data_IF_650846971069
#
_entry.id   IF_650846971069
#
_cell.length_a   1.000
_cell.length_b   1.000
_cell.length_c   1.000
_cell.angle_alpha   90.00
_cell.angle_beta   90.00
_cell.angle_gamma   90.00
#
_symmetry.space_group_name_H-M   'P 1'
#
loop_
_entity.id
_entity.type
_entity.pdbx_description
1 polymer ?
#
# COMPACT_ATOMS: atom_id res chain seq x y z
N UNK A 1 -32.67 23.90 6.06
CA UNK A 1 -31.58 24.81 6.85
C UNK A 1 -30.43 23.71 6.67
N UNK A 2 -29.37 24.11 5.58
CA UNK A 2 -28.13 24.15 5.18
C UNK A 2 -27.40 24.17 5.76
N UNK A 3 -26.25 23.39 6.85
CA UNK A 3 -24.89 23.15 7.08
C UNK A 3 -23.67 22.28 6.77
N UNK A 4 -23.39 22.28 5.27
CA UNK A 4 -22.22 22.54 4.59
C UNK A 4 -21.92 23.73 4.35
N UNK A 5 -21.02 24.18 5.12
CA UNK A 5 -20.24 25.60 5.43
C UNK A 5 -19.25 24.69 4.41
N UNK A 6 -19.55 25.32 3.27
CA UNK A 6 -17.97 25.33 2.26
C UNK A 6 -16.81 25.13 2.51
N UNK A 7 -16.19 24.51 3.13
CA UNK A 7 -14.29 24.48 3.55
C UNK A 7 -13.86 23.75 2.69
N UNK A 8 -14.12 25.02 1.20
CA UNK A 8 -12.31 24.99 0.17
C UNK A 8 -12.47 26.08 0.12
N UNK A 9 -11.50 26.69 1.34
CA UNK A 9 -10.49 27.43 1.20
C UNK A 9 -9.78 27.63 0.20
N UNK A 10 -9.53 28.22 -0.87
CA UNK A 10 -8.90 28.21 -2.10
C UNK A 10 -7.56 28.68 -1.57
N UNK A 11 -6.38 27.84 -1.49
CA UNK A 11 -5.19 27.19 -1.43
C UNK A 11 -4.39 28.76 -2.56
N UNK A 12 -5.18 29.85 -2.74
CA UNK A 12 -4.63 30.59 -3.74
C UNK A 12 -3.43 31.17 -3.17
N UNK A 13 -2.40 30.89 -3.94
CA UNK A 13 -0.60 30.96 -3.43
C UNK A 13 -0.80 31.92 -3.94
N UNK A 14 -0.94 33.50 -3.34
CA UNK A 14 -0.46 34.69 -3.72
C UNK A 14 0.73 34.63 -3.20
N UNK A 15 1.70 34.52 -3.80
CA UNK A 15 3.04 34.20 -3.52
C UNK A 15 3.30 36.02 -3.96
N UNK A 16 3.38 36.34 -2.80
CA UNK A 16 3.75 38.17 -2.95
C UNK A 16 5.17 38.12 -2.83
N UNK A 17 5.75 38.51 -4.25
CA UNK A 17 6.94 38.37 -4.72
C UNK A 17 7.82 39.84 -3.54
N UNK A 18 8.34 39.14 -2.72
CA UNK A 18 9.39 39.84 -2.60
C UNK A 18 10.34 39.46 -2.46
N UNK A 19 11.58 39.99 -3.92
CA UNK A 19 12.82 39.68 -4.30
C UNK A 19 14.03 40.35 -3.44
N UNK A 20 14.37 39.88 -2.43
CA UNK A 20 15.27 40.05 -1.45
C UNK A 20 16.25 38.42 -2.35
N UNK A 21 17.34 38.94 -3.13
CA UNK A 21 18.04 38.11 -3.95
C UNK A 21 19.82 37.81 -2.47
N UNK A 22 19.13 37.29 -1.49
CA UNK A 22 20.61 36.73 -1.20
C UNK A 22 21.09 35.42 -2.04
N UNK A 23 22.16 35.25 -2.30
CA UNK A 23 22.55 33.93 -2.33
C UNK A 23 23.29 33.20 -1.49
N UNK A 24 22.27 32.61 -0.70
CA UNK A 24 22.97 32.17 0.37
C UNK A 24 23.96 30.42 0.08
N UNK A 25 24.69 30.67 0.07
CA UNK A 25 25.92 29.37 -0.56
C UNK A 25 25.78 28.56 0.38
N UNK A 26 24.69 28.07 1.24
CA UNK A 26 24.68 27.11 2.29
C UNK A 26 24.07 25.58 2.03
N UNK A 27 24.35 24.77 2.65
CA UNK A 27 23.43 23.15 2.10
C UNK A 27 22.06 23.50 2.42
N UNK A 28 21.03 23.03 1.44
CA UNK A 28 19.77 22.87 2.33
C UNK A 28 19.01 22.84 3.47
N UNK A 29 19.44 23.31 4.40
CA UNK A 29 19.20 23.00 5.71
C UNK A 29 17.57 23.10 5.65
N UNK A 30 16.89 23.75 5.14
CA UNK A 30 15.78 23.44 5.04
C UNK A 30 14.74 23.98 3.83
N UNK A 31 13.55 22.74 4.09
CA UNK A 31 12.78 23.18 2.92
C UNK A 31 11.35 23.21 3.01
N UNK A 32 10.48 24.11 2.36
CA UNK A 32 8.99 24.57 2.67
C UNK A 32 7.99 23.07 2.39
N UNK A 33 7.86 22.51 2.74
CA UNK A 33 6.66 21.71 2.55
C UNK A 33 5.71 20.70 3.18
N UNK A 34 4.50 20.29 2.78
CA UNK A 34 3.23 19.99 3.59
C UNK A 34 3.70 18.89 4.72
N UNK A 35 3.09 18.66 5.17
CA UNK A 35 3.24 17.84 6.23
C UNK A 35 1.47 17.67 7.15
N UNK A 36 1.65 16.30 7.41
CA UNK A 36 0.19 15.95 8.12
C UNK A 36 0.33 15.87 9.60
N UNK A 37 -0.48 17.08 9.94
CA UNK A 37 -0.53 16.90 11.36
C UNK A 37 -1.49 15.61 12.30
N UNK A 38 -0.89 15.73 13.71
CA UNK A 38 -1.70 14.96 14.50
C UNK A 38 -3.38 14.84 14.51
N UNK A 39 -3.89 15.67 14.09
CA UNK A 39 -5.30 16.09 14.05
C UNK A 39 -6.22 15.10 12.74
N UNK A 40 -4.86 15.10 11.91
CA UNK A 40 -5.22 14.52 10.65
C UNK A 40 -5.10 15.29 9.38
N UNK A 41 -5.38 16.41 9.86
CA UNK A 41 -5.48 17.99 8.49
C UNK A 41 -3.92 17.87 8.30
N UNK A 42 -3.67 18.62 7.04
CA UNK A 42 -1.94 19.42 6.16
C UNK A 42 -2.09 20.25 6.92
N UNK A 43 -0.13 20.56 6.95
CA UNK A 43 0.13 22.27 7.08
C UNK A 43 1.11 22.41 5.97
N UNK A 44 1.61 23.61 5.61
CA UNK A 44 3.36 23.67 5.40
C UNK A 44 3.90 23.90 6.66
N UNK A 45 5.50 22.93 6.26
CA UNK A 45 6.34 23.75 7.75
C UNK A 45 7.82 24.05 7.01
N UNK A 46 8.42 24.57 7.59
CA UNK A 46 10.29 24.39 7.24
C UNK A 46 10.58 22.98 7.79
N UNK A 47 10.49 22.26 6.56
CA UNK A 47 11.41 20.89 6.77
C UNK A 47 12.71 20.75 6.97
N UNK A 48 13.54 20.06 8.03
CA UNK A 48 14.84 20.31 8.39
C UNK A 48 15.29 19.13 7.54
N UNK A 49 16.27 18.62 6.38
CA UNK A 49 16.42 18.16 5.67
C UNK A 49 17.97 17.31 5.82
N UNK A 50 18.66 16.79 6.95
CA UNK A 50 19.60 16.56 7.12
C UNK A 50 20.54 15.64 6.46
N UNK A 51 20.09 14.79 5.94
CA UNK A 51 20.87 13.69 5.08
C UNK A 51 21.09 13.98 3.46
N UNK A 52 20.01 15.13 3.34
CA UNK A 52 20.00 15.30 1.40
C UNK A 52 21.52 16.51 1.23
N UNK A 53 22.96 15.65 0.89
CA UNK A 53 23.52 16.83 0.71
C UNK A 53 23.70 17.40 -0.56
N UNK A 54 22.30 17.51 -1.41
CA UNK A 54 22.15 18.31 -2.61
C UNK A 54 20.52 18.62 -2.86
N UNK A 55 19.64 20.11 -2.65
CA UNK A 55 18.03 19.88 -3.02
C UNK A 55 18.45 19.96 -4.22
N UNK A 56 18.91 19.64 -5.35
CA UNK A 56 19.13 19.87 -6.93
C UNK A 56 19.10 18.01 -7.04
N UNK A 57 19.48 17.11 -6.16
CA UNK A 57 19.00 16.09 -6.71
C UNK A 57 18.65 14.98 -5.84
N UNK A 58 16.97 14.14 -5.71
CA UNK A 58 16.98 13.70 -4.44
C UNK A 58 17.27 12.06 -4.55
N UNK A 59 18.58 12.12 -3.96
CA UNK A 59 19.79 11.11 -3.53
C UNK A 59 20.06 11.57 -2.39
N UNK A 60 19.90 10.47 -1.44
CA UNK A 60 20.61 9.82 -0.54
C UNK A 60 20.51 9.12 0.49
N UNK A 61 21.30 9.19 2.14
CA UNK A 61 21.31 7.84 2.51
C UNK A 61 20.08 7.39 2.98
N UNK A 62 19.06 8.79 3.19
CA UNK A 62 17.36 7.56 3.48
C UNK A 62 17.02 7.47 2.61
N UNK A 63 16.92 8.22 1.21
CA UNK A 63 16.08 7.48 -0.08
C UNK A 63 16.72 8.13 -1.42
N UNK A 64 16.39 7.47 -2.54
CA UNK A 64 16.93 7.59 -3.85
C UNK A 64 15.21 7.74 -4.67
N UNK A 65 14.65 8.80 -4.69
CA UNK A 65 13.31 9.34 -5.28
C UNK A 65 13.60 9.13 -7.15
N UNK A 66 12.57 8.50 -7.80
CA UNK A 66 12.42 8.54 -9.15
C UNK A 66 11.23 8.84 -9.67
N UNK A 67 11.32 9.96 -10.35
CA UNK A 67 10.12 10.31 -10.92
C UNK A 67 9.73 9.61 -12.11
N UNK A 68 8.69 8.98 -12.22
CA UNK A 68 8.23 8.08 -14.02
C UNK A 68 9.28 7.56 -14.21
N UNK A 69 9.26 6.29 -12.94
CA UNK A 69 10.36 5.49 -13.36
C UNK A 69 10.10 4.17 -14.17
N UNK A 70 10.97 3.48 -14.82
CA UNK A 70 10.86 1.89 -15.22
C UNK A 70 11.25 0.90 -14.08
N UNK A 71 9.80 -0.05 -13.79
CA UNK A 71 10.66 -0.73 -13.08
C UNK A 71 11.46 -2.14 -13.44
N UNK A 72 12.29 -2.16 -13.11
CA UNK A 72 13.28 -3.67 -13.52
C UNK A 72 13.80 -4.26 -12.13
N UNK A 73 14.02 -5.69 -12.87
CA UNK A 73 14.75 -6.12 -11.72
C UNK A 73 15.77 -5.67 -10.90
N UNK A 74 15.56 -5.78 -9.11
CA UNK A 74 16.55 -4.96 -9.07
C UNK A 74 15.98 -3.73 -8.51
N UNK A 75 14.91 -2.97 -9.17
CA UNK A 75 13.98 -1.71 -8.15
C UNK A 75 13.81 -0.60 -9.39
N UNK A 76 14.07 -0.04 -9.17
CA UNK A 76 14.20 0.73 -10.72
C UNK A 76 15.21 1.68 -11.80
N UNK A 77 14.70 1.89 -12.76
CA UNK A 77 15.74 2.49 -13.77
C UNK A 77 15.18 3.68 -13.78
N UNK A 78 16.37 4.51 -14.25
CA UNK A 78 15.87 6.26 -13.80
C UNK A 78 16.64 7.01 -13.57
N UNK A 79 16.77 8.48 -13.89
CA UNK A 79 18.07 9.29 -12.91
C UNK A 79 16.51 9.73 -11.62
N UNK A 80 17.39 9.63 -10.14
CA UNK A 80 16.98 10.28 -9.20
C UNK A 80 16.24 12.00 -9.76
N UNK A 81 15.24 12.77 -8.94
CA UNK A 81 14.82 13.71 -8.86
C UNK A 81 15.37 14.88 -9.05
N UNK A 82 15.22 15.92 -9.77
CA UNK A 82 15.70 17.41 -9.91
C UNK A 82 15.09 18.38 -9.18
N UNK A 83 14.76 18.68 -8.33
CA UNK A 83 13.94 19.36 -7.68
C UNK A 83 14.16 20.93 -8.39
N UNK A 84 13.66 21.98 -9.02
CA UNK A 84 13.43 23.14 -9.46
C UNK A 84 13.00 23.46 -7.60
N UNK A 85 13.96 24.76 -7.51
CA UNK A 85 13.37 25.16 -5.98
C UNK A 85 13.75 26.60 -5.86
N UNK A 86 13.39 27.42 -5.40
CA UNK A 86 14.01 29.04 -5.43
C UNK A 86 14.07 29.14 -3.70
N UNK A 87 15.23 29.82 -3.10
CA UNK A 87 15.69 30.32 -2.38
C UNK A 87 14.82 31.24 -1.65
N UNK A 88 14.11 31.65 -0.50
CA UNK A 88 13.61 32.60 0.47
C UNK A 88 14.36 32.48 1.71
N UNK A 89 14.80 33.79 1.72
CA UNK A 89 15.70 33.70 2.97
C UNK A 89 16.31 32.43 3.03
N UNK A 90 16.69 31.43 3.73
CA UNK A 90 16.95 30.11 4.84
C UNK A 90 16.09 29.04 4.37
N UNK A 91 15.55 29.24 3.55
CA UNK A 91 14.15 28.48 3.05
C UNK A 91 14.47 28.16 1.80
N UNK A 92 14.72 26.85 1.70
CA UNK A 92 13.97 26.52 -0.76
C UNK A 92 12.80 26.19 -0.09
N UNK A 93 12.23 26.65 -1.39
CA UNK A 93 10.81 26.62 -1.51
C UNK A 93 10.58 25.64 -3.05
N UNK A 94 9.94 24.83 -3.21
CA UNK A 94 9.70 23.96 -4.79
C UNK A 94 9.05 24.45 -5.35
N UNK A 95 8.91 24.97 -6.50
CA UNK A 95 8.50 25.51 -7.48
C UNK A 95 7.91 24.72 -8.02
N UNK A 96 7.45 23.66 -8.43
CA UNK A 96 6.28 23.09 -9.13
C UNK A 96 5.88 21.67 -7.97
N UNK A 97 4.87 21.35 -8.26
CA UNK A 97 4.25 19.40 -7.99
C UNK A 97 5.45 18.47 -7.56
N UNK A 98 5.82 18.49 -8.40
CA UNK A 98 6.54 16.94 -8.71
C UNK A 98 8.39 17.52 -7.91
N UNK A 99 8.30 18.54 -7.61
CA UNK A 99 10.04 19.02 -7.10
C UNK A 99 8.88 19.13 -5.59
N UNK A 100 7.86 19.27 -4.97
CA UNK A 100 8.06 19.25 -3.79
C UNK A 100 7.00 17.62 -3.39
N UNK A 101 6.90 17.17 -4.28
CA UNK A 101 6.81 15.52 -4.11
C UNK A 101 7.86 14.98 -3.89
N UNK A 102 9.05 15.14 -4.81
CA UNK A 102 10.24 14.78 -4.58
C UNK A 102 10.71 14.53 -3.33
N UNK A 103 10.84 16.10 -2.65
CA UNK A 103 11.43 16.29 -1.38
C UNK A 103 10.67 15.93 -0.27
N UNK A 104 8.77 16.19 -0.53
CA UNK A 104 8.03 15.39 0.60
C UNK A 104 8.69 14.06 0.75
N UNK A 105 8.65 13.13 -0.46
CA UNK A 105 9.06 11.55 -0.33
C UNK A 105 10.48 11.52 0.66
N UNK A 106 11.33 12.07 0.29
CA UNK A 106 12.46 11.95 1.16
C UNK A 106 12.75 12.37 2.61
N UNK A 107 11.85 13.49 3.10
CA UNK A 107 11.65 14.06 4.16
C UNK A 107 11.41 12.93 4.56
N UNK A 108 10.20 12.80 4.57
CA UNK A 108 9.41 11.39 5.01
C UNK A 108 10.27 9.67 5.42
N UNK A 109 11.06 9.78 4.38
CA UNK A 109 12.15 8.62 4.57
C UNK A 109 13.08 8.78 5.35
N UNK A 110 13.82 10.30 5.61
CA UNK A 110 14.78 10.52 6.18
C UNK A 110 14.19 10.99 7.91
N UNK A 111 13.10 10.93 8.18
CA UNK A 111 12.34 10.94 9.67
C UNK A 111 11.96 9.36 9.98
N UNK A 112 11.82 8.73 8.72
CA UNK A 112 11.51 7.05 9.17
C UNK A 112 12.84 6.18 9.49
N UNK A 113 14.32 6.94 8.34
CA UNK A 113 15.38 6.47 8.82
C UNK A 113 15.66 6.80 10.47
N UNK A 114 15.67 7.95 10.79
CA UNK A 114 16.81 8.82 11.94
C UNK A 114 15.34 7.77 12.88
N UNK A 115 13.83 7.56 12.82
CA UNK A 115 12.98 7.09 13.93
C UNK A 115 13.62 5.49 13.86
N UNK A 116 13.80 4.91 13.00
CA UNK A 116 14.18 3.48 13.07
C UNK A 116 15.51 3.25 13.89
N UNK A 117 16.65 3.87 13.35
CA UNK A 117 18.10 3.64 14.30
C UNK A 117 17.65 3.82 15.40
N UNK A 118 17.04 4.59 15.94
CA UNK A 118 16.37 5.21 17.14
C UNK A 118 15.81 3.86 18.24
N UNK A 119 15.00 3.16 17.20
CA UNK A 119 13.61 2.24 18.42
C UNK A 119 14.48 0.83 17.72
N UNK A 120 14.74 0.81 16.64
CA UNK A 120 14.69 -0.85 15.81
C UNK A 120 16.23 -0.73 15.01
N UNK A 121 17.66 -0.44 15.50
CA UNK A 121 18.86 -0.34 15.42
C UNK A 121 19.17 -1.13 14.22
N UNK A 122 18.57 -2.86 14.75
CA UNK A 122 19.14 -4.18 14.07
C UNK A 122 18.39 -4.14 12.69
N UNK A 123 17.07 -3.08 12.13
CA UNK A 123 16.58 -3.43 11.34
C UNK A 123 17.16 -3.86 9.63
N UNK A 124 16.57 -4.46 9.42
CA UNK A 124 17.37 -5.36 8.43
C UNK A 124 16.58 -4.95 7.36
N UNK A 125 16.63 -3.51 7.16
CA UNK A 125 15.54 -3.23 5.84
C UNK A 125 17.33 -2.50 5.41
N UNK A 126 17.00 -2.60 4.13
CA UNK A 126 18.22 -1.89 3.09
C UNK A 126 17.86 -0.29 3.03
N UNK A 127 18.86 0.47 2.92
CA UNK A 127 19.31 2.06 2.99
C UNK A 127 20.06 2.03 1.71
N UNK A 128 19.85 3.29 0.95
CA UNK A 128 18.44 3.91 0.83
C UNK A 128 17.72 3.41 0.38
N UNK A 129 16.04 3.67 0.78
CA UNK A 129 14.61 3.43 -0.34
C UNK A 129 14.75 3.15 -1.16
N UNK A 130 14.30 2.80 -2.04
CA UNK A 130 13.99 3.10 -3.78
C UNK A 130 12.85 3.30 -4.06
N UNK A 131 12.48 4.89 -4.21
CA UNK A 131 11.04 5.11 -4.28
C UNK A 131 10.73 5.98 -5.54
N UNK A 132 9.91 5.30 -6.26
CA UNK A 132 9.10 5.55 -7.66
C UNK A 132 7.89 6.47 -7.35
N UNK A 133 8.03 7.45 -8.18
CA UNK A 133 6.22 8.23 -7.52
C UNK A 133 5.67 8.44 -9.32
N UNK A 134 4.73 8.64 -9.12
CA UNK A 134 4.10 8.90 -10.46
C UNK A 134 4.05 7.63 -11.33
N UNK A 135 4.51 6.47 -10.62
CA UNK A 135 4.95 5.07 -11.17
C UNK A 135 3.55 4.62 -12.24
N UNK A 136 3.80 4.60 -13.17
CA UNK A 136 2.68 3.74 -14.07
C UNK A 136 2.62 2.53 -14.61
N UNK A 137 4.28 1.96 -14.46
CA UNK A 137 4.29 0.83 -15.30
C UNK A 137 3.99 -0.44 -14.17
N UNK A 138 3.17 0.10 -13.39
CA UNK A 138 2.89 -1.56 -12.25
C UNK A 138 1.78 -0.77 -11.67
N UNK A 139 0.35 -2.03 -12.29
CA UNK A 139 -0.46 -1.89 -11.55
C UNK A 139 -1.79 -0.58 -12.32
N UNK A 140 -2.20 -0.63 -13.63
CA UNK A 140 -3.17 0.25 -13.93
C UNK A 140 -3.96 0.96 -13.29
N UNK A 141 -3.55 1.69 -12.26
CA UNK A 141 -4.54 2.60 -11.27
C UNK A 141 -4.08 4.23 -10.74
N UNK A 142 -4.41 4.54 -9.86
CA UNK A 142 -4.17 6.08 -9.44
C UNK A 142 -4.50 6.33 -8.19
N UNK A 143 -3.95 6.94 -7.83
CA UNK A 143 -4.57 7.29 -5.66
C UNK A 143 -3.91 6.27 -4.98
N UNK A 144 -3.09 5.57 -4.99
CA UNK A 144 -2.72 4.23 -4.34
C UNK A 144 -1.51 4.76 -3.86
N UNK A 145 -0.36 4.03 -2.90
CA UNK A 145 0.86 3.15 -3.27
C UNK A 145 1.01 1.72 -2.93
N UNK A 146 2.39 1.46 -3.30
CA UNK A 146 2.37 -0.05 -2.45
C UNK A 146 3.82 -0.16 -2.48
N UNK A 147 4.38 -1.05 -1.49
CA UNK A 147 5.16 -1.60 -1.22
C UNK A 147 5.43 -2.79 -2.18
N UNK A 148 6.44 -3.30 -2.80
CA UNK A 148 6.79 -4.35 -3.97
C UNK A 148 8.16 -4.73 -3.67
N UNK A 149 8.23 -6.32 -2.72
CA UNK A 149 8.83 -6.41 -2.11
C UNK A 149 9.71 -7.81 -3.56
N UNK A 150 9.27 -8.54 -4.06
CA UNK A 150 9.70 -9.13 -5.32
C UNK A 150 8.91 -8.77 -6.32
N UNK A 151 9.39 -9.18 -7.61
CA UNK A 151 8.21 -9.40 -9.27
C UNK A 151 7.70 -10.84 -8.97
N UNK A 152 7.37 -11.25 -10.24
CA UNK A 152 6.47 -12.40 -10.05
C UNK A 152 7.32 -13.43 -10.70
N UNK A 153 8.36 -13.34 -10.97
CA UNK A 153 9.98 -14.38 -11.42
C UNK A 153 10.78 -14.58 -9.79
N UNK A 154 10.17 -13.74 -8.68
CA UNK A 154 10.89 -14.34 -7.44
C UNK A 154 12.20 -13.04 -7.24
N UNK A 155 12.32 -12.39 -8.04
CA UNK A 155 13.42 -10.91 -8.08
C UNK A 155 13.25 -10.39 -7.28
N UNK A 156 14.42 -9.91 -6.18
CA UNK A 156 13.77 -9.05 -5.01
C UNK A 156 14.11 -7.91 -5.69
N UNK A 157 12.54 -6.78 -5.91
CA UNK A 157 12.75 -4.99 -5.84
C UNK A 157 13.07 -4.12 -4.74
N UNK A 158 12.47 -4.60 -3.85
CA UNK A 158 12.79 -3.75 -2.43
C UNK A 158 12.29 -2.24 -2.85
N UNK A 159 11.43 -2.33 -3.05
CA UNK A 159 10.99 -0.86 -3.50
C UNK A 159 9.54 -0.35 -3.15
N UNK A 160 9.28 1.09 -2.95
CA UNK A 160 8.09 1.56 -2.86
C UNK A 160 7.69 2.64 -3.91
N UNK A 161 6.19 2.14 -4.06
CA UNK A 161 5.54 2.85 -5.91
C UNK A 161 4.79 3.61 -5.21
N UNK A 162 4.48 5.10 -5.70
CA UNK A 162 3.68 6.34 -5.35
C UNK A 162 2.71 6.29 -6.82
N UNK A 163 1.49 6.02 -6.45
CA UNK A 163 0.51 5.75 -8.10
C UNK A 163 0.11 7.05 -8.60
N UNK A 164 0.73 7.66 -9.52
CA UNK A 164 -0.18 9.30 -9.87
C UNK A 164 -1.15 9.42 -8.91
N UNK A 165 -1.56 11.00 -8.62
CA UNK A 165 -2.63 11.23 -7.92
C UNK A 165 -3.99 11.65 -8.67
N UNK A 166 -4.89 11.57 -8.16
CA UNK A 166 -5.73 12.59 -9.72
C UNK A 166 -7.26 12.94 -8.39
N UNK A 167 -6.96 12.53 -7.35
CA UNK A 167 -8.11 12.53 -5.59
C UNK A 167 -7.86 14.53 -5.69
N UNK A 168 -8.96 14.51 -5.10
CA UNK A 168 -8.72 16.28 -4.41
C UNK A 168 -8.57 16.44 -3.17
N UNK A 169 -7.41 15.30 -2.43
CA UNK A 169 -6.69 15.42 -1.24
C UNK A 169 -5.88 16.00 -1.35
N UNK A 170 -4.78 16.14 -0.08
CA UNK A 170 -3.72 15.84 -0.22
C UNK A 170 -2.83 14.43 -1.19
N UNK A 171 -2.11 14.92 -1.88
CA UNK A 171 -1.22 13.62 -2.60
C UNK A 171 -0.57 12.92 -1.73
N UNK A 172 -0.86 11.29 -2.23
CA UNK A 172 0.06 10.49 -1.69
C UNK A 172 1.37 10.75 -1.09
N UNK A 173 2.34 11.36 -2.20
CA UNK A 173 3.41 11.17 -2.17
C UNK A 173 3.74 12.65 -0.63
N UNK A 174 2.74 13.46 -0.18
CA UNK A 174 2.88 14.43 0.74
C UNK A 174 2.71 13.86 1.96
N UNK A 175 1.56 12.50 2.13
CA UNK A 175 1.19 12.17 3.44
C UNK A 175 2.18 11.09 3.75
N UNK A 176 3.47 11.90 5.06
CA UNK A 176 3.88 10.97 5.55
C UNK A 176 3.43 9.24 5.94
N UNK A 177 1.88 9.65 6.99
CA UNK A 177 1.27 8.35 7.21
C UNK A 177 1.59 7.28 6.31
N UNK A 178 0.90 7.46 5.20
CA UNK A 178 0.85 6.50 4.26
C UNK A 178 2.26 6.02 3.92
N UNK A 179 2.95 6.88 3.35
CA UNK A 179 4.62 6.21 3.17
C UNK A 179 5.16 5.61 4.77
N UNK A 180 4.81 5.80 5.50
CA UNK A 180 5.26 5.19 6.76
C UNK A 180 4.43 3.64 6.85
N UNK A 181 2.93 3.74 6.06
CA UNK A 181 2.32 2.26 6.28
C UNK A 181 2.89 1.45 5.07
N UNK A 182 3.01 2.33 3.79
CA UNK A 182 4.34 1.45 2.75
C UNK A 182 5.45 0.68 3.32
N UNK A 183 6.32 1.83 4.08
CA UNK A 183 7.63 1.61 4.63
C UNK A 183 7.30 0.11 5.68
N UNK A 184 6.17 0.39 6.66
CA UNK A 184 6.39 -0.73 7.38
C UNK A 184 6.00 -2.54 6.60
N UNK A 185 5.54 -2.65 5.71
CA UNK A 185 5.31 -3.57 4.55
C UNK A 185 6.87 -4.49 4.14
N UNK A 186 8.13 -3.16 4.17
CA UNK A 186 9.14 -4.21 4.14
C UNK A 186 9.63 -4.62 5.27
N UNK A 187 9.38 -3.66 6.18
CA UNK A 187 9.53 -4.49 7.79
C UNK A 187 9.17 -6.18 7.62
N UNK A 188 7.71 -5.84 7.73
CA UNK A 188 7.07 -6.89 7.85
C UNK A 188 7.36 -8.05 6.81
N UNK A 189 7.78 -7.95 5.91
CA UNK A 189 8.31 -8.72 4.25
C UNK A 189 9.77 -9.72 4.94
N UNK A 190 10.47 -8.42 5.68
CA UNK A 190 11.65 -9.15 6.53
C UNK A 190 11.69 -9.88 7.56
N UNK A 191 10.71 -9.42 8.25
CA UNK A 191 10.48 -10.32 9.55
C UNK A 191 9.78 -11.72 8.95
N UNK A 192 8.42 -11.73 8.02
CA UNK A 192 7.76 -13.24 7.86
C UNK A 192 7.81 -13.47 6.43
N UNK A 193 8.51 -13.06 5.56
CA UNK A 193 8.41 -12.91 4.25
C UNK A 193 9.27 -14.67 3.58
N UNK A 194 9.52 -15.41 4.74
CA UNK A 194 9.75 -16.49 4.10
C UNK A 194 8.47 -17.49 4.31
N UNK A 195 7.36 -17.12 5.40
CA UNK A 195 6.14 -17.72 5.58
C UNK A 195 5.39 -17.52 4.48
N UNK A 196 5.78 -15.92 3.96
CA UNK A 196 4.88 -15.97 2.40
C UNK A 196 5.28 -16.45 1.23
N UNK A 197 6.15 -17.79 1.53
CA UNK A 197 6.36 -18.91 0.26
C UNK A 197 7.67 -18.31 -0.33
N UNK A 198 8.99 -18.15 0.21
CA UNK A 198 10.00 -18.15 -0.02
C UNK A 198 10.12 -19.60 -0.19
N UNK A 199 9.62 -20.33 -1.47
CA UNK A 199 10.48 -21.64 -1.68
C UNK A 199 11.43 -21.56 -2.01
N UNK A 200 12.50 -22.44 -1.69
CA UNK A 200 13.62 -23.04 -2.58
C UNK A 200 13.33 -23.13 -3.66
N UNK A 201 12.46 -23.01 -4.59
CA UNK A 201 11.80 -23.01 -5.87
C UNK A 201 11.62 -22.10 -6.93
N UNK A 202 11.80 -20.69 -6.34
CA UNK A 202 11.68 -19.85 -6.60
C UNK A 202 9.96 -19.05 -7.31
N UNK A 203 9.17 -19.26 -6.50
CA UNK A 203 7.82 -18.80 -6.80
C UNK A 203 6.98 -18.43 -5.49
N UNK A 204 7.07 -16.78 -5.55
CA UNK A 204 6.06 -16.25 -4.76
C UNK A 204 5.26 -16.60 -4.96
N UNK A 205 4.34 -16.20 -3.66
CA UNK A 205 2.67 -16.09 -3.79
C UNK A 205 2.46 -14.86 -4.42
N UNK A 206 2.39 -15.04 -5.48
CA UNK A 206 1.57 -14.36 -6.82
C UNK A 206 1.46 -12.64 -6.05
N UNK A 207 1.50 -12.00 -5.68
CA UNK A 207 1.35 -10.79 -5.57
C UNK A 207 1.48 -9.49 -6.56
N UNK A 208 1.11 -10.05 -7.67
CA UNK A 208 1.31 -9.10 -8.92
C UNK A 208 -0.07 -9.73 -10.14
N UNK A 209 -1.08 -8.58 -10.99
CA UNK A 209 -1.88 -9.38 -11.44
C UNK A 209 -1.69 -9.56 -12.74
N UNK A 210 -2.03 -9.94 -13.80
CA UNK A 210 -2.09 -9.67 -15.26
C UNK A 210 -2.72 -11.68 -15.60
N UNK A 211 -4.09 -11.74 -15.96
CA UNK A 211 -4.76 -12.80 -17.02
C UNK A 211 -5.41 -13.85 -15.89
N UNK A 212 -6.23 -13.65 -15.39
CA UNK A 212 -7.58 -14.34 -14.89
C UNK A 212 -8.61 -13.58 -14.08
N UNK A 213 -9.44 -13.29 -15.20
CA UNK A 213 -9.84 -11.95 -14.69
C UNK A 213 -10.63 -11.04 -13.56
N UNK A 214 -10.63 -12.13 -12.62
CA UNK A 214 -11.91 -11.23 -11.51
C UNK A 214 -11.58 -12.13 -10.12
N UNK A 215 -11.35 -13.59 -10.15
CA UNK A 215 -10.63 -13.73 -8.64
C UNK A 215 -8.63 -13.72 -8.63
N UNK A 216 -8.19 -13.50 -9.23
CA UNK A 216 -6.49 -13.29 -9.96
C UNK A 216 -6.16 -12.05 -9.28
N UNK A 217 -7.01 -10.93 -10.17
CA UNK A 217 -6.58 -9.28 -9.01
C UNK A 217 -7.24 -9.46 -7.37
N UNK A 218 -7.32 -10.43 -6.78
CA UNK A 218 -7.30 -10.36 -5.56
C UNK A 218 -6.16 -10.83 -4.53
N UNK A 219 -5.31 -11.65 -5.16
CA UNK A 219 -3.94 -12.46 -4.78
C UNK A 219 -4.32 -13.68 -4.54
N UNK A 220 -5.58 -14.48 -5.01
CA UNK A 220 -5.52 -15.66 -4.88
C UNK A 220 -5.03 -16.42 -5.74
N UNK A 221 -4.45 -17.36 -5.08
CA UNK A 221 -3.45 -18.09 -6.09
C UNK A 221 -4.19 -18.91 -7.52
N UNK A 222 -3.75 -19.02 -8.49
CA UNK A 222 -4.14 -19.57 -9.46
C UNK A 222 -4.52 -20.92 -9.49
N UNK A 223 -3.84 -21.39 -9.00
CA UNK A 223 -3.64 -23.10 -8.49
C UNK A 223 -4.63 -23.40 -7.47
N UNK A 224 -5.43 -23.04 -7.24
CA UNK A 224 -6.16 -23.55 -6.03
C UNK A 224 -7.92 -23.52 -7.04
N UNK A 225 -7.97 -24.91 -6.65
CA UNK A 225 -9.26 -25.29 -7.53
C UNK A 225 -10.62 -25.73 -6.67
N UNK A 226 -12.20 -25.80 -7.41
CA UNK A 226 -12.82 -26.19 -6.88
C UNK A 226 -12.95 -26.92 -5.25
N UNK A 227 -11.94 -28.37 -6.41
CA UNK A 227 -11.55 -29.37 -5.58
C UNK A 227 -10.85 -29.31 -3.79
N UNK A 228 -9.76 -28.45 -4.19
CA UNK A 228 -9.34 -27.58 -2.91
C UNK A 228 -10.49 -27.27 -1.73
N UNK A 229 -11.12 -26.52 -2.28
CA UNK A 229 -12.23 -25.31 -1.68
C UNK A 229 -12.83 -27.29 -0.51
N UNK A 230 -14.14 -27.53 -1.66
CA UNK A 230 -14.74 -29.11 -1.01
C UNK A 230 -14.06 -29.57 0.02
N UNK A 231 -12.83 -29.64 -0.79
CA UNK A 231 -12.13 -30.84 0.33
C UNK A 231 -11.07 -30.01 1.58
N UNK A 232 -11.48 -28.77 1.67
CA UNK A 232 -10.56 -28.13 2.15
C UNK A 232 -8.92 -28.61 2.17
N UNK A 233 -8.58 -28.73 1.37
CA UNK A 233 -6.93 -29.42 0.93
C UNK A 233 -5.98 -28.05 1.99
N UNK A 234 -5.04 -28.72 1.46
CA UNK A 234 -3.73 -28.25 2.67
C UNK A 234 -3.33 -26.61 1.58
N UNK A 235 -3.28 -26.80 0.58
CA UNK A 235 -3.87 -25.27 -0.13
C UNK A 235 -5.05 -24.45 -0.49
N UNK A 236 -5.96 -25.04 0.25
CA UNK A 236 -7.23 -23.84 0.85
C UNK A 236 -7.14 -23.30 1.80
N UNK A 237 -6.23 -24.17 3.00
CA UNK A 237 -5.49 -23.71 4.15
C UNK A 237 -4.48 -22.85 3.95
N UNK A 238 -3.31 -23.13 3.40
CA UNK A 238 -2.77 -21.65 2.80
C UNK A 238 -3.03 -20.43 2.62
N UNK A 239 -4.06 -20.73 1.76
CA UNK A 239 -4.62 -19.64 0.98
C UNK A 239 -5.46 -18.42 2.07
N UNK A 240 -6.00 -19.50 2.86
CA UNK A 240 -6.78 -18.82 4.04
C UNK A 240 -5.57 -18.16 4.71
N UNK A 241 -4.77 -18.93 5.19
CA UNK A 241 -3.64 -18.45 6.04
C UNK A 241 -3.27 -16.96 5.77
N UNK A 242 -2.75 -16.89 4.17
CA UNK A 242 -2.22 -16.01 3.19
C UNK A 242 -3.19 -14.66 3.26
N UNK A 243 -4.36 -14.74 3.03
CA UNK A 243 -5.27 -13.77 3.26
C UNK A 243 -5.64 -13.19 5.09
N UNK A 244 -5.27 -14.09 5.91
CA UNK A 244 -5.53 -13.37 6.69
C UNK A 244 -3.89 -12.80 7.42
N UNK A 245 -2.54 -13.57 6.87
CA UNK A 245 -1.79 -12.86 7.23
C UNK A 245 -1.66 -11.47 6.65
N UNK A 246 -2.23 -11.03 5.41
CA UNK A 246 -2.28 -10.13 4.39
C UNK A 246 -2.74 -9.14 5.63
N UNK A 247 -4.32 -9.37 5.77
CA UNK A 247 -5.03 -7.99 6.97
C UNK A 247 -3.92 -7.85 7.95
N UNK A 248 -3.21 -9.19 8.71
CA UNK A 248 -1.97 -8.87 9.77
C UNK A 248 -0.81 -7.53 9.23
N UNK A 249 -0.67 -7.87 8.00
CA UNK A 249 0.29 -6.88 7.24
C UNK A 249 -0.40 -5.26 7.23
N UNK A 250 -1.14 -5.40 6.78
CA UNK A 250 -2.42 -3.95 6.40
C UNK A 250 -2.35 -3.35 7.77
N UNK A 251 -2.78 -4.08 8.26
CA UNK A 251 -3.17 -3.73 9.83
C UNK A 251 -2.28 -2.83 10.68
N UNK A 252 -1.03 -4.11 10.60
CA UNK A 252 0.25 -3.72 11.47
C UNK A 252 0.98 -2.14 10.51
N UNK A 253 0.45 -1.94 9.03
CA UNK A 253 1.35 -0.94 8.59
C UNK A 253 0.08 -0.23 9.10
N UNK A 254 -0.93 0.30 9.26
CA UNK A 254 -1.87 1.12 9.37
C UNK A 254 -1.55 1.56 10.88
N UNK A 255 -1.60 0.32 11.62
CA UNK A 255 -0.86 1.20 13.39
C UNK A 255 0.26 2.13 13.44
N UNK A 256 1.17 1.34 12.59
CA UNK A 256 2.81 2.14 12.08
C UNK A 256 2.89 3.15 11.92
N UNK A 257 1.69 3.56 10.58
CA UNK A 257 1.76 4.69 10.14
C UNK A 257 1.18 5.92 10.99
N UNK A 258 -0.31 5.69 11.81
CA UNK A 258 -0.71 6.75 12.91
C UNK A 258 0.62 6.82 14.05
N UNK A 259 1.17 5.78 14.38
CA UNK A 259 2.02 5.67 15.58
C UNK A 259 3.49 6.94 15.01
N UNK A 260 3.61 6.64 13.71
CA UNK A 260 5.17 8.05 13.06
C UNK A 260 4.17 8.47 13.17
N UNK A 261 3.04 8.87 12.84
CA UNK A 261 2.29 10.43 12.68
C UNK A 261 2.08 11.29 13.80
N UNK A 262 1.52 10.48 14.58
CA UNK A 262 0.98 11.06 15.67
C UNK A 262 -1.08 10.98 14.98
N UNK A 263 -1.35 10.86 14.07
CA UNK A 263 -2.35 10.86 12.86
C UNK A 263 -3.03 9.77 13.76
N UNK A 264 -4.81 9.34 13.55
CA UNK A 264 -4.94 8.03 13.87
C UNK A 264 -5.81 8.02 12.10
N UNK A 265 -6.14 9.14 11.96
CA UNK A 265 -6.93 8.58 10.49
C UNK A 265 -5.96 9.81 9.18
N UNK A 266 -4.97 9.20 9.25
CA UNK A 266 -3.84 10.30 8.52
C UNK A 266 -4.56 9.85 6.39
N UNK A 267 -5.16 8.70 6.13
CA UNK A 267 -5.78 8.47 5.71
C UNK A 267 -6.95 9.12 4.62
N UNK A 268 -7.16 9.99 5.99
CA UNK A 268 -8.46 10.96 5.13
C UNK A 268 -8.39 12.10 4.40
N UNK A 269 -7.29 12.48 4.84
CA UNK A 269 -6.59 13.52 4.15
C UNK A 269 -6.00 13.40 2.49
N UNK A 270 -5.75 12.07 2.20
CA UNK A 270 -5.47 11.66 1.06
C UNK A 270 -6.27 11.06 0.10
N UNK A 271 -7.35 9.86 1.19
CA UNK A 271 -8.14 8.44 0.12
C UNK A 271 -9.61 9.32 0.99
N UNK A 272 -10.36 9.41 0.23
CA UNK A 272 -11.93 9.83 1.03
C UNK A 272 -12.54 8.39 1.50
N UNK A 273 -11.77 7.93 2.77
CA UNK A 273 -11.94 6.70 3.32
C UNK A 273 -13.24 7.08 4.76
N UNK A 274 -13.49 8.46 5.02
CA UNK A 274 -14.57 8.99 5.77
C UNK A 274 -14.56 8.01 7.13
N UNK A 275 -12.88 8.28 7.76
CA UNK A 275 -12.93 7.52 8.76
C UNK A 275 -12.51 6.18 9.09
N UNK A 276 -13.11 5.32 7.63
CA UNK A 276 -13.54 3.55 7.63
C UNK A 276 -11.98 3.09 8.59
N UNK A 277 -10.25 3.70 7.93
CA UNK A 277 -9.35 3.38 8.45
C UNK A 277 -8.42 4.06 10.01
N UNK A 278 -9.66 4.73 10.53
CA UNK A 278 -9.54 5.38 11.47
C UNK A 278 -8.55 4.59 12.47
N UNK A 279 -7.74 4.61 12.87
CA UNK A 279 -7.11 3.72 14.03
C UNK A 279 -7.52 3.85 15.69
N UNK A 280 -8.10 5.45 16.12
CA UNK A 280 -8.28 5.86 16.93
C UNK A 280 -10.01 5.11 17.44
N UNK A 281 -10.22 4.59 16.46
CA UNK A 281 -11.80 4.43 16.59
C UNK A 281 -11.61 2.70 17.49
N UNK A 282 -12.86 2.60 18.85
CA UNK A 282 -13.13 1.24 19.10
C UNK A 282 -13.40 0.26 17.72
N UNK A 283 -13.07 -1.40 17.89
CA UNK A 283 -12.48 -2.24 16.98
C UNK A 283 -14.05 -2.86 17.85
N UNK A 284 -14.98 -3.15 16.68
CA UNK A 284 -16.48 -4.43 16.95
C UNK A 284 -15.43 -5.86 17.06
N UNK A 285 -14.57 -6.22 17.24
CA UNK A 285 -14.22 -7.71 17.46
C UNK A 285 -12.95 -7.69 15.90
N UNK A 286 -12.56 -9.18 15.82
CA UNK A 286 -11.63 -8.88 14.55
C UNK A 286 -12.33 -10.53 14.20
N UNK A 287 -12.47 -10.61 12.51
CA UNK A 287 -12.99 -11.59 12.00
C UNK A 287 -12.10 -12.70 12.02
N UNK A 288 -13.14 -13.55 12.19
CA UNK A 288 -12.31 -14.78 12.14
C UNK A 288 -11.73 -15.75 10.94
N UNK A 289 -11.01 -16.91 11.45
CA UNK A 289 -10.96 -17.75 10.78
C UNK A 289 -11.90 -18.50 9.40
N UNK A 290 -12.97 -18.90 10.38
CA UNK A 290 -14.25 -19.39 9.31
C UNK A 290 -14.96 -18.11 8.10
N UNK A 291 -14.42 -17.06 8.67
CA UNK A 291 -15.47 -15.87 7.75
C UNK A 291 -14.57 -15.61 6.84
N UNK A 292 -12.91 -16.29 7.03
CA UNK A 292 -11.79 -16.21 5.81
C UNK A 292 -12.09 -17.38 4.93
N UNK A 293 -12.14 -18.31 5.59
CA UNK A 293 -12.85 -19.80 5.07
C UNK A 293 -14.24 -19.73 4.22
N UNK A 294 -15.09 -19.28 4.70
CA UNK A 294 -16.37 -18.44 3.83
C UNK A 294 -16.04 -18.25 2.68
N UNK A 295 -15.29 -16.82 2.86
CA UNK A 295 -14.84 -15.69 1.89
C UNK A 295 -14.03 -16.25 0.80
N UNK A 296 -13.58 -17.05 1.56
CA UNK A 296 -12.72 -17.42 0.05
C UNK A 296 -13.35 -18.64 -0.71
N UNK A 297 -14.03 -19.80 -0.12
CA UNK A 297 -15.05 -20.78 -0.56
C UNK A 297 -15.85 -19.74 -1.93
N UNK A 298 -16.57 -18.63 -1.26
CA UNK A 298 -17.03 -17.73 -2.58
C UNK A 298 -16.59 -17.34 -3.24
N UNK A 299 -15.37 -16.50 -2.94
CA UNK A 299 -14.51 -16.34 -4.13
C UNK A 299 -14.17 -17.07 -5.33
N UNK A 300 -13.63 -18.51 -4.89
CA UNK A 300 -13.66 -19.57 -6.29
C UNK A 300 -14.91 -20.29 -6.58
N UNK A 301 -15.79 -20.51 -5.58
CA UNK A 301 -16.94 -21.86 -6.44
C UNK A 301 -17.88 -20.95 -6.64
N UNK A 302 -18.47 -19.33 -6.52
CA UNK A 302 -19.08 -18.83 -7.30
C UNK A 302 -18.75 -17.49 -7.86
N UNK A 303 -17.10 -17.22 -8.07
CA UNK A 303 -16.80 -16.52 -9.09
C UNK A 303 -17.38 -15.36 -8.32
N UNK A 304 -17.32 -15.13 -7.48
CA UNK A 304 -17.82 -13.67 -7.16
C UNK A 304 -16.92 -12.58 -6.55
N UNK A 305 -15.52 -13.35 -6.38
CA UNK A 305 -14.46 -12.39 -6.69
C UNK A 305 -14.14 -11.43 -5.88
N UNK A 306 -12.91 -11.04 -4.88
CA UNK A 306 -12.71 -10.08 -3.74
C UNK A 306 -13.01 -10.07 -2.65
N UNK A 307 -13.76 -10.64 -2.44
CA UNK A 307 -14.73 -10.85 -0.99
C UNK A 307 -13.69 -11.10 -0.28
N UNK A 308 -12.90 -12.01 -0.19
CA UNK A 308 -11.39 -12.35 0.93
C UNK A 308 -10.25 -10.97 1.28
N UNK A 309 -10.50 -10.94 -0.25
CA UNK A 309 -9.21 -9.40 -0.25
C UNK A 309 -9.81 -8.30 0.25
N UNK A 310 -11.26 -7.80 0.19
CA UNK A 310 -11.89 -6.45 0.96
C UNK A 310 -11.83 -6.63 2.74
N UNK A 311 -12.24 -8.78 2.84
CA UNK A 311 -12.30 -8.62 4.36
C UNK A 311 -10.64 -8.83 4.73
N UNK A 312 -9.67 -9.24 4.20
CA UNK A 312 -8.26 -8.66 4.88
C UNK A 312 -7.88 -7.02 5.15
N UNK A 313 -8.35 -6.95 4.07
CA UNK A 313 -8.46 -4.90 4.54
C UNK A 313 -9.14 -4.56 5.53
N UNK A 314 -10.44 -5.43 5.48
CA UNK A 314 -11.05 -4.69 7.14
C UNK A 314 -10.64 -5.09 8.21
N UNK A 315 -10.12 -6.50 8.02
CA UNK A 315 -9.44 -6.99 9.61
C UNK A 315 -8.58 -6.39 9.54
N UNK A 316 -7.43 -5.95 8.66
CA UNK A 316 -6.40 -4.93 8.80
C UNK A 316 -6.86 -3.69 9.67
N UNK A 317 -8.05 -2.85 9.18
CA UNK A 317 -8.03 -1.73 10.78
C UNK A 317 -8.54 -2.49 11.98
N UNK A 318 -9.10 -3.53 11.92
CA UNK A 318 -9.39 -4.31 13.33
C UNK A 318 -8.11 -4.38 13.96
N UNK A 319 -7.13 -4.97 13.59
CA UNK A 319 -6.22 -5.19 13.82
C UNK A 319 -5.19 -3.91 14.41
N UNK A 320 -5.09 -3.09 13.64
CA UNK A 320 -4.79 -2.07 13.64
C UNK A 320 -5.02 -0.97 15.48
N UNK A 321 -6.80 -0.95 15.42
CA UNK A 321 -7.52 -0.50 16.63
C UNK A 321 -7.25 -1.06 17.76
N UNK A 322 -7.27 -2.47 17.50
CA UNK A 322 -6.76 -3.24 18.86
C UNK A 322 -5.24 -3.44 19.22
N UNK A 323 -3.82 -3.10 18.63
CA UNK A 323 -2.83 -2.86 19.18
C UNK A 323 -2.52 -1.36 19.39
N UNK A 324 -3.49 -0.23 18.68
CA UNK A 324 -3.56 0.77 18.64
C UNK A 324 -3.75 0.63 21.00
N UNK A 325 -5.10 0.13 21.10
CA UNK A 325 -5.58 0.26 22.28
C UNK A 325 -5.10 -0.60 23.51
N UNK A 326 -4.30 -1.91 23.07
CA UNK A 326 -3.45 -2.40 24.25
C UNK A 326 -2.10 -1.46 24.49
N UNK A 327 -1.31 -0.81 23.66
CA UNK A 327 -0.55 0.62 23.99
C UNK A 327 -0.85 1.27 24.47
N UNK A 328 -2.34 2.15 24.07
CA UNK A 328 -2.74 3.07 24.64
C UNK A 328 -2.96 2.11 25.96
N UNK A 329 -3.57 1.31 26.74
CA UNK A 329 -3.23 0.72 28.11
C UNK A 329 -2.15 0.67 28.70
N UNK A 330 -0.85 0.50 28.14
CA UNK A 330 0.20 0.01 28.84
C UNK A 330 1.25 1.30 29.09
N UNK A 331 1.47 2.23 28.20
CA UNK A 331 1.94 3.08 28.12
C UNK A 331 0.81 4.31 28.46
N UNK A 332 1.31 5.53 29.11
CA UNK A 332 0.71 7.21 29.13
C UNK A 332 0.99 7.99 27.90
N UNK A 333 0.10 7.91 26.84
CA UNK A 333 0.02 8.46 25.81
C UNK A 333 0.34 10.40 25.84
N UNK A 334 0.53 10.56 26.87
CA UNK A 334 1.09 11.85 27.14
C UNK A 334 3.21 12.16 27.19
N UNK A 335 3.46 10.94 27.63
CA UNK A 335 4.83 10.81 27.69
C UNK A 335 5.25 11.19 26.46
N UNK A 336 6.28 12.04 26.95
CA UNK A 336 7.68 12.46 25.67
C UNK A 336 7.91 11.56 24.90
N UNK A 337 8.40 10.17 25.36
CA UNK A 337 9.35 9.25 24.90
C UNK A 337 7.81 7.85 24.69
N UNK A 338 6.61 8.45 24.36
CA UNK A 338 5.68 7.24 24.29
C UNK A 338 5.86 7.08 22.94
N UNK A 339 6.27 7.07 21.87
CA UNK A 339 5.96 6.57 19.85
C UNK A 339 7.35 6.05 20.08
N UNK A 340 8.82 6.23 21.02
CA UNK A 340 9.80 5.28 21.21
C UNK A 340 9.42 4.08 21.84
N UNK A 341 8.86 4.26 23.17
CA UNK A 341 8.63 2.99 24.02
C UNK A 341 8.07 1.78 23.57
N UNK A 342 6.20 2.46 22.30
CA UNK A 342 5.50 2.06 21.72
C UNK A 342 6.15 0.96 20.74
N UNK A 343 6.99 1.95 19.18
CA UNK A 343 7.92 1.22 18.74
C UNK A 343 9.03 -0.01 19.36
N UNK A 344 10.05 0.15 20.26
CA UNK A 344 10.73 -0.43 20.34
C UNK A 344 9.75 -1.86 21.11
N UNK A 345 9.01 -1.55 21.60
CA UNK A 345 7.80 -2.71 21.95
C UNK A 345 7.11 -3.70 20.98
N UNK A 346 6.67 -2.62 20.29
CA UNK A 346 6.28 -3.31 18.96
C UNK A 346 6.82 -4.22 18.15
N UNK A 347 8.12 -3.60 17.65
CA UNK A 347 8.90 -4.23 16.76
C UNK A 347 9.17 -6.11 17.72
N UNK A 348 9.74 -5.47 19.20
CA UNK A 348 10.43 -6.77 19.44
C UNK A 348 9.30 -7.83 19.90
N UNK A 349 8.19 -7.57 19.85
CA UNK A 349 7.19 -8.45 20.03
C UNK A 349 6.76 -8.84 18.84
N UNK A 350 7.03 -8.26 17.39
CA UNK A 350 6.84 -9.22 15.86
C UNK A 350 8.03 -9.67 16.04
N UNK A 351 9.14 -9.33 16.56
CA UNK A 351 10.54 -10.51 16.43
C UNK A 351 10.64 -11.61 17.11
N UNK A 352 9.82 -11.52 18.65
CA UNK A 352 9.95 -12.33 19.68
C UNK A 352 8.84 -13.52 18.87
N UNK A 353 7.64 -13.10 18.17
CA UNK A 353 6.72 -13.99 17.57
C UNK A 353 6.60 -15.34 16.75
N UNK A 354 8.09 -14.58 15.51
CA UNK A 354 8.48 -15.06 14.66
C UNK A 354 8.26 -16.80 14.30
N UNK A 355 8.97 -16.96 15.61
CA UNK A 355 9.31 -18.53 15.38
C UNK A 355 8.04 -19.39 15.95
N UNK A 356 7.14 -18.68 16.98
CA UNK A 356 5.81 -19.63 16.93
C UNK A 356 4.66 -19.29 15.99
N UNK A 357 4.80 -17.95 14.58
CA UNK A 357 4.10 -17.85 13.80
C UNK A 357 4.30 -18.88 12.59
N UNK A 358 6.05 -19.10 12.61
CA UNK A 358 6.21 -19.77 11.57
C UNK A 358 5.74 -21.06 12.12
N UNK A 359 5.81 -21.84 13.18
CA UNK A 359 5.07 -22.95 13.00
C UNK A 359 4.05 -23.11 12.49
N UNK A 360 3.55 -22.20 13.32
CA UNK A 360 1.70 -22.52 12.92
C UNK A 360 1.42 -22.23 11.97
N UNK A 361 2.13 -21.70 10.87
CA UNK A 361 1.75 -21.72 9.91
C UNK A 361 2.00 -22.28 8.85
N UNK A 362 2.75 -23.19 9.34
CA UNK A 362 3.02 -24.70 8.77
C UNK A 362 2.16 -25.54 8.59
N UNK A 363 1.53 -25.54 9.96
CA UNK A 363 0.41 -26.39 10.18
C UNK A 363 -1.00 -26.21 9.67
N UNK A 364 -1.26 -25.58 9.20
CA UNK A 364 -2.22 -24.84 8.74
C UNK A 364 -3.29 -24.40 9.29
N UNK A 365 -2.92 -24.05 10.50
CA UNK A 365 -3.53 -23.74 12.07
C UNK A 365 -3.57 -22.28 12.11
N UNK A 366 -3.10 -20.78 11.16
CA UNK A 366 -2.75 -19.84 11.60
C UNK A 366 -4.20 -19.09 12.05
N UNK A 367 -4.44 -18.96 13.32
CA UNK A 367 -5.67 -18.57 14.08
C UNK A 367 -5.62 -16.63 13.85
N UNK A 368 -7.00 -16.03 13.65
CA UNK A 368 -6.44 -14.86 13.69
C UNK A 368 -6.52 -14.05 14.78
N UNK A 369 -6.57 -14.93 15.94
CA UNK A 369 -6.49 -14.21 17.16
C UNK A 369 -5.11 -14.18 17.71
N UNK A 370 -4.25 -14.86 17.51
CA UNK A 370 -2.33 -14.99 17.78
C UNK A 370 -1.89 -13.94 17.61
N UNK A 371 -2.14 -12.74 16.73
CA UNK A 371 -1.44 -11.51 16.53
C UNK A 371 -2.04 -11.06 18.14
N UNK A 372 -3.14 -10.88 18.68
CA UNK A 372 -2.78 -10.96 20.23
C UNK A 372 -2.05 -11.61 21.13
N UNK A 373 -1.52 -12.97 20.76
CA UNK A 373 -1.00 -13.24 21.65
C UNK A 373 0.54 -12.83 21.28
N UNK A 374 0.68 -12.35 20.49
CA UNK A 374 2.15 -11.25 20.13
C UNK A 374 2.26 -10.26 21.18
N UNK A 375 1.16 -9.29 20.88
CA UNK A 375 1.03 -7.94 22.09
C UNK A 375 0.70 -8.30 23.61
N UNK A 376 -0.53 -8.58 23.81
CA UNK A 376 -0.77 -9.13 24.98
C UNK A 376 -0.29 -10.41 26.10
N UNK A 377 0.46 -11.09 25.63
CA UNK A 377 1.37 -11.73 25.98
C UNK A 377 0.35 -13.27 26.27
N UNK A 378 1.06 -14.36 26.81
CA UNK A 378 0.19 -15.25 27.31
C UNK A 378 -0.71 -15.23 28.50
N UNK A 379 -1.91 -15.17 28.42
CA UNK A 379 -2.80 -15.40 29.47
C UNK A 379 -3.80 -14.60 29.97
N UNK A 380 -4.43 -13.56 28.93
CA UNK A 380 -5.56 -12.94 29.56
C UNK A 380 -6.68 -13.00 28.26
N UNK A 381 -6.99 -13.88 27.36
CA UNK A 381 -8.33 -13.47 26.61
C UNK A 381 -8.89 -14.84 26.96
N UNK A 382 -9.80 -15.11 27.99
CA UNK A 382 -10.04 -16.88 28.12
C UNK A 382 -10.44 -17.22 26.76
N UNK A 383 -10.15 -18.03 26.39
CA UNK A 383 -11.12 -19.23 25.20
C UNK A 383 -12.18 -18.64 25.30
N UNK A 384 -12.94 -18.86 26.20
CA UNK A 384 -14.40 -18.85 26.11
C UNK A 384 -15.19 -17.75 25.58
N UNK A 385 -14.65 -16.55 26.24
CA UNK A 385 -14.68 -15.01 26.05
C UNK A 385 -14.39 -14.81 24.60
N UNK A 386 -13.53 -15.67 24.20
CA UNK A 386 -12.82 -15.27 22.34
C UNK A 386 -14.29 -16.01 21.65
N UNK A 387 -14.50 -17.58 22.35
CA UNK A 387 -15.44 -18.49 21.54
C UNK A 387 -16.69 -17.51 21.40
N UNK A 388 -17.12 -17.23 22.25
CA UNK A 388 -18.88 -16.04 22.65
C UNK A 388 -18.92 -14.66 21.84
N UNK A 389 -17.26 -14.34 21.53
CA UNK A 389 -17.50 -12.94 20.97
C UNK A 389 -17.22 -13.71 19.40
N UNK A 390 -16.90 -14.77 19.20
CA UNK A 390 -16.39 -15.26 17.81
C UNK A 390 -17.94 -15.62 17.21
N UNK A 391 -18.39 -16.37 18.26
CA UNK A 391 -19.56 -16.94 17.63
C UNK A 391 -20.84 -15.79 17.03
N UNK A 392 -20.76 -14.96 18.28
CA UNK A 392 -21.67 -13.47 18.07
C UNK A 392 -21.69 -13.34 16.74
N UNK A 393 -19.73 -12.75 16.48
CA UNK A 393 -19.45 -12.00 15.02
C UNK A 393 -19.90 -12.90 13.95
N UNK A 394 -19.45 -14.46 13.96
CA UNK A 394 -19.95 -15.17 12.74
C UNK A 394 -21.37 -15.18 12.36
N UNK A 395 -22.45 -14.84 13.24
CA UNK A 395 -23.50 -15.06 13.11
C UNK A 395 -24.42 -13.63 12.80
N UNK A 396 -23.78 -12.52 13.12
CA UNK A 396 -23.77 -11.13 12.61
C UNK A 396 -22.98 -11.17 11.27
N UNK A 397 -22.09 -11.24 10.91
CA UNK A 397 -21.32 -11.46 9.42
C UNK A 397 -22.25 -12.08 8.43
N UNK A 398 -22.80 -13.52 9.16
CA UNK A 398 -23.37 -14.38 7.63
C UNK A 398 -25.05 -13.52 7.65
N UNK A 399 -25.44 -12.85 8.68
CA UNK A 399 -26.31 -12.34 8.90
C UNK A 399 -25.97 -11.47 7.62
N UNK A 400 -25.35 -10.41 7.61
CA UNK A 400 -25.08 -9.03 6.64
C UNK A 400 -24.74 -10.08 5.21
N UNK A 401 -23.98 -10.63 5.34
CA UNK A 401 -23.81 -11.25 4.32
C UNK A 401 -24.98 -11.98 2.98
N UNK A 402 -25.79 -12.50 3.96
CA UNK A 402 -27.09 -12.98 3.39
C UNK A 402 -28.25 -12.34 3.50
N UNK A 403 -28.27 -10.95 3.72
CA UNK A 403 -28.68 -9.71 3.67
C UNK A 403 -28.10 -8.67 1.83
N UNK A 404 -27.49 -8.79 1.68
CA UNK A 404 -26.39 -8.51 0.68
C UNK A 404 -26.67 -9.52 -0.55
N UNK A 405 -26.55 -10.69 -0.75
CA UNK A 405 -27.51 -11.66 -1.47
C UNK A 405 -28.91 -10.92 -1.88
N UNK A 406 -29.64 -10.44 -1.10
CA UNK A 406 -31.31 -10.25 -1.32
C UNK A 406 -31.47 -9.45 -1.73
N UNK A 407 -30.63 -8.24 -1.55
CA UNK A 407 -30.86 -6.73 -2.27
C UNK A 407 -30.55 -6.58 -3.70
N UNK A 408 -29.56 -7.58 -4.44
CA UNK A 408 -29.53 -7.86 -5.64
C UNK A 408 -30.47 -7.66 -6.76
N UNK A 409 -31.71 -7.73 -6.20
CA UNK A 409 -32.95 -8.33 -6.80
C UNK A 409 -34.14 -6.73 -7.23
N UNK A 410 -33.52 -5.74 -7.24
CA UNK A 410 -34.50 -4.31 -6.67
C UNK A 410 -33.34 -3.43 -7.23
N UNK A 411 -32.32 -3.60 -7.48
CA UNK A 411 -31.60 -2.43 -8.48
C UNK A 411 -31.27 -2.41 -9.76
N UNK A 412 -32.19 -3.35 -10.97
CA UNK A 412 -32.46 -3.28 -11.99
C UNK A 412 -33.23 -2.00 -12.22
N UNK A 413 -33.44 -0.91 -11.60
CA UNK A 413 -33.81 -0.10 -12.13
C UNK A 413 -33.06 1.26 -12.04
N UNK A 414 -32.70 2.12 -13.78
CA UNK A 414 -31.56 3.16 -13.70
C UNK A 414 -29.94 3.03 -13.08
N UNK A 415 -29.02 1.82 -13.60
CA UNK A 415 -28.30 2.45 -14.36
C UNK A 415 -28.07 3.48 -15.50
N UNK A 416 -27.59 4.47 -16.11
CA UNK A 416 -27.39 5.35 -16.99
C UNK A 416 -26.27 4.55 -17.90
N UNK A 417 -26.70 3.85 -18.83
CA UNK A 417 -26.15 3.68 -20.13
C UNK A 417 -24.68 4.46 -20.56
N UNK A 418 -24.06 4.01 -20.32
CA UNK A 418 -22.65 4.86 -21.43
C UNK A 418 -22.27 4.43 -22.70
N UNK A 419 -23.63 5.42 -23.10
CA UNK A 419 -23.30 5.13 -25.13
C UNK A 419 -21.75 5.90 -25.55
N UNK A 420 -20.96 4.25 -25.80
CA UNK A 420 -20.04 4.64 -26.63
C UNK A 420 -19.50 5.60 -27.83
N UNK A 421 -18.97 6.54 -28.33
CA UNK A 421 -19.06 7.49 -29.36
C UNK A 421 -18.49 6.20 -30.34
N UNK A 422 -19.60 5.66 -31.38
CA UNK A 422 -18.46 5.26 -32.79
C UNK A 422 -18.01 6.00 -33.97
N UNK A 423 -16.88 5.70 -33.75
CA UNK A 423 -16.15 6.78 -34.99
C UNK A 423 -16.88 5.75 -36.38
N UNK A 424 -17.48 6.86 -37.29
CA UNK A 424 -18.21 6.67 -38.02
C UNK A 424 -16.99 6.06 -39.37
N UNK A 425 -17.15 5.16 -39.87
CA UNK A 425 -16.27 4.75 -40.99
C UNK A 425 -17.84 4.74 -42.45
N UNK A 426 -17.20 5.68 -43.82
CA UNK A 426 -17.92 5.94 -45.07
C UNK A 426 -17.26 4.52 -45.52
N UNK A 427 -18.50 4.52 -46.15
CA UNK A 427 -18.10 3.18 -47.44
C UNK A 427 -17.85 4.17 -48.84
N UNK A 428 -17.65 3.93 -49.98
CA UNK A 428 -17.81 2.94 -50.93
C UNK A 428 -16.59 2.69 -51.92
N UNK A 429 -16.16 1.39 -52.65
CA UNK A 429 -16.16 1.29 -54.22
C UNK A 429 -15.61 -0.07 -54.34
N UNK A 430 -16.48 -0.95 -55.29
CA UNK A 430 -15.87 -1.78 -55.72
C UNK A 430 -14.76 -1.53 -56.90
N UNK A 431 -14.26 -2.91 -57.24
CA UNK A 431 -14.06 -3.40 -58.68
C UNK A 431 -13.20 -4.95 -58.52
N UNK A 432 -14.03 -6.05 -59.36
CA UNK A 432 -13.81 -7.21 -59.42
C UNK A 432 -12.48 -7.89 -60.18
N UNK A 433 -11.90 -8.33 -60.68
CA UNK A 433 -11.33 -9.40 -61.31
C UNK A 433 -10.27 -8.81 -62.48
N UNK A 434 -9.46 -9.39 -62.54
CA UNK A 434 -8.89 -10.43 -63.70
C UNK A 434 -7.38 -10.85 -64.02
N UNK A 435 -7.32 -11.87 -64.11
CA UNK A 435 -5.77 -12.68 -64.47
C UNK A 435 -4.83 -12.01 -65.31
N UNK A 436 -3.15 -12.16 -65.01
CA UNK A 436 -2.66 -12.92 -66.27
C UNK A 436 -1.21 -12.71 -65.56
N UNK A 437 -0.43 -13.66 -66.02
CA UNK A 437 0.83 -14.66 -65.91
C UNK A 437 1.91 -13.84 -66.50
N UNK A 438 3.14 -13.93 -66.49
CA UNK A 438 4.62 -14.35 -66.57
C UNK A 438 5.66 -13.80 -65.93
N UNK A 439 6.42 -15.24 -65.65
CA UNK A 439 7.62 -15.59 -66.72
C UNK A 439 9.07 -14.55 -66.20
N UNK A 440 10.11 -14.86 -65.78
CA UNK A 440 11.10 -15.27 -65.91
C UNK A 440 11.98 -14.57 -64.82
N UNK A 441 12.87 -15.27 -63.50
CA UNK A 441 13.95 -15.59 -64.15
C UNK A 441 14.92 -15.49 -64.53
N UNK A 442 16.11 -15.11 -63.55
CA UNK A 442 17.64 -14.79 -63.76
C UNK A 442 18.60 -14.18 -61.87
N UNK A 443 19.16 -15.07 -61.12
CA UNK A 443 20.13 -14.97 -61.23
C UNK A 443 20.53 -13.41 -60.65
N UNK A 444 21.34 -13.61 -59.39
CA UNK A 444 22.47 -14.69 -58.89
C UNK A 444 23.14 -14.08 -57.69
N UNK A 445 23.29 -15.12 -56.82
CA UNK A 445 24.62 -15.21 -55.96
C UNK A 445 25.38 -14.24 -55.20
N UNK A 446 25.36 -14.49 -53.79
CA UNK A 446 26.60 -14.42 -52.52
C UNK A 446 27.17 -13.07 -52.69
N UNK A 447 26.89 -12.29 -51.50
CA UNK A 447 28.07 -11.71 -50.47
C UNK A 447 28.12 -11.18 -48.94
N UNK A 448 29.04 -12.53 -48.38
CA UNK A 448 29.37 -12.39 -46.93
C UNK A 448 29.84 -11.67 -46.53
N UNK A 449 29.48 -11.28 -45.06
CA UNK A 449 30.49 -10.43 -44.48
C UNK A 449 31.13 -9.63 -44.01
N UNK A 450 30.87 -8.36 -43.26
CA UNK A 450 31.79 -7.98 -42.37
C UNK A 450 30.76 -7.25 -41.29
#
# INVERSE_FOLDING_TARGET
MNKYVVKVLGLSILLTLVSACGRGSGDPEKVLLPEIQPDGGSTLVEARIQTLGNVHEVSGPAAIVYPNPELVVGGYKGDPAKPHVVASNDVWIPSDVQSTAALSIYYAYERLMLFENSVFPDSRISWPRKVGFDVTSIGGGSNNAFYAAEDNDGDILDVTAILPYSGNGLAIAYNTGIIAHEHFHAHFYRIFGELLGRSSEGKSIDLNPHHLEKAKGCGISSKLSKYDVEKKTAHFQQAVNSMIFRGWNEGLADFYGALFTGANNFFDESLASDGQRDVGKPTDGIYTRKVFEYALERDISYGEGCNSLGLAYSMGTQVARRVAQHYAKKYDAKAPDFKEKVAIDFFKSLMNSRSKIREKYKDGELLTSWIFGVFEGPGKASEMDRKREMERAAKAIIEALGSMGKNKKRSDANVPTYQGTGSKKKGDQKDEEESATSKQAESSQNGTAE
#
